data_IF_218036020023
#
_entry.id   IF_218036020023
#
_cell.length_a   1.000
_cell.length_b   1.000
_cell.length_c   1.000
_cell.angle_alpha   90.00
_cell.angle_beta   90.00
_cell.angle_gamma   90.00
#
_symmetry.space_group_name_H-M   'P 1'
#
loop_
_entity.id
_entity.type
_entity.pdbx_description
1 polymer ?
2 non-polymer ?
3 non-polymer ?
4 non-polymer ?
5 non-polymer ?
6 non-polymer ?
7 non-polymer ?
8 non-polymer ?
9 water ?
#
# COMPACT_ATOMS: atom_id res chain seq x y z
N UNK A 1 -9.96 -17.73 17.57
CA UNK A 1 -8.98 -18.33 16.66
C UNK A 1 -9.45 -18.24 15.20
N UNK A 2 -8.48 -18.27 14.28
CA UNK A 2 -8.72 -18.24 12.84
C UNK A 2 -9.80 -19.25 12.45
N UNK A 3 -10.71 -18.84 11.58
CA UNK A 3 -11.79 -19.67 11.08
C UNK A 3 -11.78 -19.58 9.57
N UNK A 4 -11.57 -20.71 8.89
CA UNK A 4 -11.55 -20.74 7.43
C UNK A 4 -12.96 -20.50 6.88
N UNK A 5 -13.07 -19.81 5.74
CA UNK A 5 -14.36 -19.62 5.06
C UNK A 5 -14.13 -19.88 3.59
N UNK A 6 -15.20 -19.88 2.79
CA UNK A 6 -15.03 -19.98 1.35
C UNK A 6 -14.40 -18.67 0.87
N UNK A 7 -13.70 -18.64 -0.29
CA UNK A 7 -13.14 -17.36 -0.74
C UNK A 7 -14.22 -16.39 -1.23
N UNK A 8 -13.88 -15.10 -1.43
CA UNK A 8 -14.90 -14.17 -1.95
C UNK A 8 -15.32 -14.49 -3.36
N UNK A 9 -16.58 -14.15 -3.68
CA UNK A 9 -17.12 -14.24 -5.04
C UNK A 9 -16.23 -13.36 -5.94
N UNK A 10 -15.68 -13.95 -6.99
CA UNK A 10 -14.77 -13.25 -7.88
C UNK A 10 -15.43 -12.34 -8.89
N UNK A 11 -14.64 -11.59 -9.68
CA UNK A 11 -13.17 -11.50 -9.63
C UNK A 11 -12.72 -10.76 -8.37
N UNK A 12 -11.53 -11.06 -7.94
CA UNK A 12 -10.95 -10.50 -6.73
C UNK A 12 -9.73 -9.67 -7.09
N UNK A 13 -9.48 -8.56 -6.35
CA UNK A 13 -8.31 -7.74 -6.61
C UNK A 13 -7.79 -7.19 -5.30
N UNK A 14 -6.59 -7.57 -4.93
CA UNK A 14 -5.97 -7.06 -3.69
C UNK A 14 -5.65 -5.56 -3.85
N UNK A 15 -5.94 -4.76 -2.82
CA UNK A 15 -5.69 -3.32 -2.86
C UNK A 15 -4.25 -3.02 -2.35
N UNK A 16 -3.47 -2.21 -3.10
CA UNK A 16 -2.12 -1.85 -2.73
C UNK A 16 -2.12 -0.73 -1.67
N UNK A 17 -1.00 -0.58 -0.97
CA UNK A 17 -0.85 0.42 0.10
C UNK A 17 -0.93 1.88 -0.41
N UNK A 18 -0.57 2.12 -1.66
CA UNK A 18 -0.60 3.44 -2.28
C UNK A 18 -1.94 3.76 -2.96
N UNK A 19 -2.95 2.92 -2.71
CA UNK A 19 -4.30 3.24 -3.16
C UNK A 19 -4.96 4.05 -2.05
N UNK A 20 -6.15 4.60 -2.30
CA UNK A 20 -6.90 5.40 -1.30
C UNK A 20 -7.05 4.66 0.02
N UNK A 21 -6.72 5.33 1.17
CA UNK A 21 -6.94 4.78 2.51
C UNK A 21 -7.92 5.66 3.25
N UNK A 22 -8.88 5.04 3.90
CA UNK A 22 -9.89 5.71 4.70
C UNK A 22 -9.41 5.95 6.13
N UNK A 23 -8.41 5.16 6.58
CA UNK A 23 -7.86 5.26 7.93
C UNK A 23 -6.53 4.51 8.06
N UNK A 24 -5.96 4.54 9.26
CA UNK A 24 -4.72 3.84 9.62
C UNK A 24 -5.00 3.22 11.00
N UNK A 25 -4.58 1.95 11.18
CA UNK A 25 -4.76 1.18 12.42
C UNK A 25 -3.53 1.17 13.26
N UNK A 26 -3.66 1.63 14.50
CA UNK A 26 -2.57 1.58 15.50
C UNK A 26 -3.08 0.91 16.77
N UNK A 27 -2.18 0.50 17.67
CA UNK A 27 -2.62 -0.18 18.88
C UNK A 27 -1.99 0.44 20.15
N UNK A 28 -2.75 0.39 21.22
CA UNK A 28 -2.33 0.78 22.57
C UNK A 28 -2.30 -0.46 23.46
N UNK A 29 -1.33 -0.63 24.39
CA UNK A 29 -0.11 0.17 24.64
C UNK A 29 0.71 0.38 23.37
N UNK A 30 1.15 1.61 23.22
CA UNK A 30 1.80 2.07 21.99
C UNK A 30 3.22 1.57 21.75
N UNK A 31 3.54 1.44 20.48
CA UNK A 31 4.88 1.12 19.99
C UNK A 31 5.35 2.21 19.05
N UNK A 32 4.57 3.30 18.96
CA UNK A 32 4.90 4.45 18.10
C UNK A 32 4.91 5.77 18.93
N UNK A 33 5.66 6.78 18.47
CA UNK A 33 5.66 8.07 19.18
C UNK A 33 4.34 8.83 18.98
N UNK A 34 3.97 9.60 20.01
CA UNK A 34 2.77 10.41 19.98
C UNK A 34 2.82 11.42 18.84
N UNK A 35 4.01 11.95 18.53
CA UNK A 35 4.19 12.88 17.43
C UNK A 35 3.72 12.25 16.12
N UNK A 36 3.96 10.93 15.93
CA UNK A 36 3.49 10.25 14.73
C UNK A 36 1.94 10.18 14.70
N UNK A 37 1.30 9.80 15.81
CA UNK A 37 -0.16 9.76 15.86
C UNK A 37 -0.72 11.15 15.55
N UNK A 38 -0.12 12.21 16.15
CA UNK A 38 -0.56 13.61 15.92
C UNK A 38 -0.46 13.96 14.44
N UNK A 39 0.66 13.60 13.79
CA UNK A 39 0.86 13.89 12.35
C UNK A 39 -0.15 13.09 11.51
N UNK A 40 -0.38 11.81 11.83
CA UNK A 40 -1.36 10.99 11.08
C UNK A 40 -2.78 11.58 11.19
N UNK A 41 -3.25 11.91 12.43
CA UNK A 41 -4.59 12.45 12.73
C UNK A 41 -4.83 13.84 12.14
N UNK A 42 -3.78 14.54 11.74
CA UNK A 42 -3.92 15.87 11.16
C UNK A 42 -4.78 15.80 9.88
N UNK A 43 -4.59 14.77 9.04
CA UNK A 43 -5.28 14.59 7.76
C UNK A 43 -6.07 13.31 7.65
N UNK A 44 -5.74 12.29 8.46
CA UNK A 44 -6.38 10.99 8.29
C UNK A 44 -7.03 10.49 9.56
N UNK A 45 -8.01 9.60 9.38
CA UNK A 45 -8.68 8.94 10.51
C UNK A 45 -7.69 7.92 11.11
N UNK A 46 -7.46 8.02 12.42
CA UNK A 46 -6.59 7.10 13.17
C UNK A 46 -7.50 6.22 14.01
N UNK A 47 -7.48 4.92 13.74
CA UNK A 47 -8.27 3.97 14.54
C UNK A 47 -7.32 3.35 15.56
N UNK A 48 -7.59 3.53 16.87
CA UNK A 48 -6.71 2.94 17.90
C UNK A 48 -7.40 1.74 18.52
N UNK A 49 -6.67 0.63 18.55
CA UNK A 49 -7.15 -0.60 19.17
C UNK A 49 -6.83 -0.52 20.65
N UNK A 50 -7.84 -0.75 21.51
CA UNK A 50 -7.68 -0.76 22.98
C UNK A 50 -8.40 -2.01 23.51
N UNK A 51 -8.06 -2.48 24.71
CA UNK A 51 -8.67 -3.71 25.25
C UNK A 51 -9.95 -3.45 26.03
N UNK A 52 -10.23 -2.18 26.39
CA UNK A 52 -11.41 -1.85 27.21
C UNK A 52 -11.79 -0.38 27.13
N UNK A 53 -12.94 -0.03 27.74
CA UNK A 53 -13.42 1.35 27.83
C UNK A 53 -12.43 2.18 28.64
N UNK A 54 -11.86 1.59 29.70
CA UNK A 54 -10.88 2.23 30.58
C UNK A 54 -9.60 2.59 29.79
N UNK A 55 -9.13 1.67 28.93
CA UNK A 55 -7.95 1.96 28.10
C UNK A 55 -8.32 3.03 27.06
N UNK A 56 -9.55 3.01 26.52
CA UNK A 56 -10.03 4.02 25.56
C UNK A 56 -9.96 5.42 26.23
N UNK A 57 -10.44 5.55 27.48
CA UNK A 57 -10.43 6.82 28.21
C UNK A 57 -9.00 7.29 28.50
N UNK A 58 -8.09 6.36 28.86
CA UNK A 58 -6.66 6.65 29.07
C UNK A 58 -6.04 7.21 27.80
N UNK A 59 -6.33 6.57 26.66
CA UNK A 59 -5.78 7.03 25.38
C UNK A 59 -6.36 8.41 25.02
N UNK A 60 -7.67 8.59 25.22
CA UNK A 60 -8.34 9.88 24.95
C UNK A 60 -7.59 10.99 25.70
N UNK A 61 -7.26 10.76 26.98
CA UNK A 61 -6.54 11.74 27.82
C UNK A 61 -5.15 12.03 27.24
N UNK A 62 -4.41 10.99 26.81
CA UNK A 62 -3.08 11.17 26.22
C UNK A 62 -3.17 11.97 24.92
N UNK A 63 -4.13 11.60 24.04
CA UNK A 63 -4.36 12.29 22.78
C UNK A 63 -4.74 13.73 23.02
N UNK A 64 -5.64 13.99 23.99
CA UNK A 64 -6.10 15.34 24.34
C UNK A 64 -4.90 16.17 24.85
N UNK A 65 -4.10 15.60 25.76
CA UNK A 65 -2.94 16.30 26.31
C UNK A 65 -1.86 16.61 25.26
N UNK A 66 -1.74 15.77 24.22
CA UNK A 66 -0.76 15.96 23.17
C UNK A 66 -1.26 16.79 21.97
N UNK A 67 -2.52 17.23 22.00
CA UNK A 67 -3.09 18.03 20.91
C UNK A 67 -3.40 17.24 19.65
N UNK A 68 -3.71 15.96 19.80
CA UNK A 68 -4.08 15.10 18.65
C UNK A 68 -5.48 15.54 18.18
N UNK A 69 -5.71 15.53 16.85
CA UNK A 69 -7.00 15.93 16.29
C UNK A 69 -8.05 14.85 16.62
N UNK A 70 -8.76 15.01 17.75
CA UNK A 70 -9.76 14.05 18.22
C UNK A 70 -10.91 13.78 17.22
N UNK A 71 -11.20 14.73 16.32
CA UNK A 71 -12.27 14.54 15.33
C UNK A 71 -11.89 13.45 14.31
N UNK A 72 -10.59 13.11 14.23
CA UNK A 72 -10.07 12.06 13.35
C UNK A 72 -9.65 10.81 14.18
N UNK A 73 -10.17 10.67 15.40
CA UNK A 73 -9.79 9.51 16.23
C UNK A 73 -10.96 8.62 16.53
N UNK A 74 -10.81 7.31 16.25
CA UNK A 74 -11.85 6.35 16.66
C UNK A 74 -11.19 5.15 17.31
N UNK A 75 -12.00 4.26 17.87
CA UNK A 75 -11.48 3.14 18.61
C UNK A 75 -12.17 1.84 18.26
N UNK A 76 -11.44 0.75 18.43
CA UNK A 76 -11.95 -0.61 18.35
C UNK A 76 -11.60 -1.19 19.69
N UNK A 77 -12.59 -1.75 20.39
CA UNK A 77 -12.34 -2.42 21.64
C UNK A 77 -12.15 -3.90 21.32
N UNK A 78 -10.93 -4.37 21.47
CA UNK A 78 -10.57 -5.77 21.26
C UNK A 78 -9.26 -6.05 21.95
N UNK A 79 -9.11 -7.22 22.58
CA UNK A 79 -7.83 -7.61 23.19
C UNK A 79 -6.79 -7.80 22.10
N UNK A 80 -5.55 -7.39 22.36
CA UNK A 80 -4.42 -7.63 21.45
C UNK A 80 -3.21 -8.03 22.27
N UNK A 81 -2.32 -8.78 21.67
CA UNK A 81 -1.06 -9.20 22.30
C UNK A 81 0.05 -8.22 21.98
N UNK A 82 -0.03 -7.52 20.85
CA UNK A 82 1.12 -6.70 20.43
C UNK A 82 0.72 -5.47 19.62
N UNK A 83 1.69 -4.55 19.38
CA UNK A 83 1.39 -3.35 18.58
C UNK A 83 1.75 -3.52 17.10
N UNK A 84 2.08 -4.76 16.66
CA UNK A 84 2.47 -4.95 15.26
C UNK A 84 1.24 -5.11 14.36
N UNK A 85 0.44 -4.01 14.27
CA UNK A 85 -0.81 -4.00 13.48
C UNK A 85 -0.54 -4.33 12.02
N UNK A 86 0.69 -4.07 11.53
CA UNK A 86 0.98 -4.46 10.17
C UNK A 86 0.80 -5.95 9.95
N UNK A 87 1.21 -6.73 10.95
CA UNK A 87 1.38 -8.16 10.78
C UNK A 87 0.17 -8.99 10.99
N UNK A 88 -0.75 -8.58 11.87
CA UNK A 88 -1.89 -9.46 12.21
C UNK A 88 -3.22 -8.92 11.75
N UNK A 89 -3.29 -7.64 11.32
CA UNK A 89 -4.60 -7.12 10.89
C UNK A 89 -4.91 -7.67 9.49
N UNK A 90 -6.16 -7.52 9.09
CA UNK A 90 -6.65 -8.10 7.85
C UNK A 90 -6.13 -7.43 6.58
N UNK A 91 -6.15 -8.17 5.47
CA UNK A 91 -5.71 -7.63 4.17
C UNK A 91 -6.92 -7.23 3.36
N UNK A 92 -6.79 -6.16 2.57
CA UNK A 92 -7.94 -5.62 1.83
C UNK A 92 -7.98 -6.09 0.39
N UNK A 93 -9.18 -6.42 -0.08
CA UNK A 93 -9.41 -6.85 -1.46
C UNK A 93 -10.76 -6.38 -1.96
N UNK A 94 -10.84 -6.04 -3.23
CA UNK A 94 -12.12 -5.74 -3.89
C UNK A 94 -12.61 -7.06 -4.44
N UNK A 95 -13.94 -7.31 -4.40
CA UNK A 95 -14.51 -8.52 -4.93
C UNK A 95 -15.95 -8.29 -5.39
N UNK A 96 -16.52 -9.29 -6.09
CA UNK A 96 -17.92 -9.28 -6.55
C UNK A 96 -18.30 -7.92 -7.21
N UNK A 97 -17.41 -7.41 -8.07
CA UNK A 97 -17.37 -6.14 -8.82
C UNK A 97 -17.48 -4.84 -7.92
N UNK A 98 -18.45 -4.73 -6.97
CA UNK A 98 -18.66 -3.48 -6.20
C UNK A 98 -18.40 -3.57 -4.64
N UNK A 99 -17.68 -4.60 -4.14
CA UNK A 99 -17.50 -4.69 -2.69
C UNK A 99 -16.05 -4.69 -2.27
N UNK A 100 -15.78 -4.17 -1.06
CA UNK A 100 -14.46 -4.19 -0.40
C UNK A 100 -14.61 -5.20 0.74
N UNK A 101 -13.68 -6.14 0.81
CA UNK A 101 -13.66 -7.18 1.83
C UNK A 101 -12.32 -7.25 2.53
N UNK A 102 -12.32 -7.99 3.62
CA UNK A 102 -11.15 -8.19 4.47
C UNK A 102 -10.76 -9.65 4.44
N UNK A 103 -9.45 -9.91 4.33
CA UNK A 103 -8.98 -11.27 4.28
C UNK A 103 -8.18 -11.55 5.55
N UNK A 104 -8.66 -12.53 6.30
CA UNK A 104 -8.01 -13.05 7.49
C UNK A 104 -7.11 -14.25 7.12
N UNK A 105 -6.20 -14.57 8.03
CA UNK A 105 -5.22 -15.63 7.85
C UNK A 105 -4.77 -16.09 9.21
N UNK A 106 -3.98 -17.14 9.23
CA UNK A 106 -3.39 -17.61 10.49
C UNK A 106 -2.11 -16.78 10.75
N UNK A 107 -2.16 -15.89 11.74
CA UNK A 107 -0.98 -15.07 12.08
C UNK A 107 0.17 -16.00 12.52
N UNK A 108 1.37 -15.84 11.91
CA UNK A 108 2.52 -16.75 12.15
C UNK A 108 3.24 -16.50 13.48
N UNK A 109 2.47 -16.14 14.51
CA UNK A 109 3.01 -15.87 15.84
C UNK A 109 2.12 -16.51 16.92
N UNK A 110 2.66 -16.79 18.11
CA UNK A 110 1.84 -17.42 19.18
C UNK A 110 1.06 -16.33 19.92
N UNK A 111 0.22 -15.57 19.16
CA UNK A 111 -0.46 -14.38 19.65
C UNK A 111 -1.93 -14.52 19.27
N UNK A 112 -2.68 -15.28 20.08
CA UNK A 112 -4.07 -15.62 19.72
C UNK A 112 -5.01 -14.42 19.68
N UNK A 113 -4.76 -13.36 20.48
CA UNK A 113 -5.64 -12.17 20.47
C UNK A 113 -5.38 -11.37 19.18
N UNK A 114 -4.08 -11.24 18.82
CA UNK A 114 -3.72 -10.58 17.58
C UNK A 114 -4.33 -11.37 16.41
N UNK A 115 -4.25 -12.72 16.47
CA UNK A 115 -4.77 -13.60 15.41
C UNK A 115 -6.29 -13.45 15.21
N UNK A 116 -7.00 -13.18 16.31
CA UNK A 116 -8.46 -12.98 16.35
C UNK A 116 -8.92 -11.57 15.93
N UNK A 117 -8.02 -10.57 16.01
CA UNK A 117 -8.35 -9.19 15.72
C UNK A 117 -9.11 -8.93 14.35
N UNK A 118 -8.77 -9.57 13.20
CA UNK A 118 -9.46 -9.22 11.94
C UNK A 118 -10.99 -9.37 12.03
N UNK A 119 -11.47 -10.27 12.90
CA UNK A 119 -12.92 -10.40 13.05
C UNK A 119 -13.52 -9.09 13.60
N UNK A 120 -12.86 -8.48 14.57
CA UNK A 120 -13.29 -7.21 15.15
C UNK A 120 -13.13 -6.07 14.16
N UNK A 121 -12.07 -6.12 13.35
CA UNK A 121 -11.80 -5.10 12.35
C UNK A 121 -12.91 -5.09 11.28
N UNK A 122 -13.29 -6.29 10.77
CA UNK A 122 -14.32 -6.39 9.74
C UNK A 122 -15.66 -5.88 10.28
N UNK A 123 -15.98 -6.20 11.54
CA UNK A 123 -17.19 -5.78 12.22
C UNK A 123 -17.23 -4.25 12.34
N UNK A 124 -16.12 -3.66 12.80
CA UNK A 124 -16.03 -2.21 12.94
C UNK A 124 -16.23 -1.50 11.57
N UNK A 125 -15.57 -2.01 10.53
CA UNK A 125 -15.57 -1.41 9.19
C UNK A 125 -16.87 -1.63 8.43
N UNK A 126 -17.71 -2.59 8.86
CA UNK A 126 -18.95 -2.89 8.15
C UNK A 126 -18.68 -3.58 6.83
N UNK A 127 -17.65 -4.46 6.82
CA UNK A 127 -17.30 -5.19 5.60
C UNK A 127 -17.26 -6.68 5.88
N UNK A 128 -17.41 -7.50 4.83
CA UNK A 128 -17.34 -8.96 4.95
C UNK A 128 -15.89 -9.42 5.14
N UNK A 129 -15.69 -10.53 5.88
CA UNK A 129 -14.37 -11.12 6.08
C UNK A 129 -14.32 -12.54 5.50
N UNK A 130 -13.17 -12.92 4.97
CA UNK A 130 -12.91 -14.24 4.37
C UNK A 130 -11.69 -14.82 5.05
N UNK A 131 -11.76 -16.09 5.43
CA UNK A 131 -10.65 -16.73 6.11
C UNK A 131 -9.82 -17.59 5.18
N UNK A 132 -8.61 -17.09 4.81
CA UNK A 132 -7.63 -17.80 3.97
C UNK A 132 -6.74 -18.66 4.87
N UNK A 133 -6.81 -19.99 4.71
CA UNK A 133 -6.08 -20.89 5.59
C UNK A 133 -4.63 -21.05 5.16
N UNK A 134 -3.86 -20.00 5.46
CA UNK A 134 -2.42 -19.92 5.30
C UNK A 134 -1.84 -19.26 6.51
N UNK A 135 -0.65 -19.70 6.91
CA UNK A 135 0.14 -19.06 7.94
C UNK A 135 0.80 -17.87 7.22
N UNK A 136 0.48 -16.64 7.64
CA UNK A 136 0.94 -15.42 6.99
C UNK A 136 1.25 -14.32 8.00
N UNK A 137 1.76 -13.20 7.49
CA UNK A 137 2.04 -11.98 8.25
C UNK A 137 2.06 -10.84 7.26
N UNK A 138 1.37 -9.74 7.58
CA UNK A 138 1.31 -8.55 6.72
C UNK A 138 2.67 -7.94 6.43
N UNK A 139 3.62 -8.04 7.37
CA UNK A 139 4.96 -7.51 7.15
C UNK A 139 5.65 -8.17 5.96
N UNK A 140 5.27 -9.42 5.67
CA UNK A 140 5.85 -10.19 4.58
C UNK A 140 4.96 -10.17 3.35
N UNK A 141 4.12 -9.15 3.23
CA UNK A 141 3.22 -9.08 2.09
C UNK A 141 3.15 -7.69 1.56
N UNK A 142 3.19 -7.57 0.23
CA UNK A 142 2.89 -6.34 -0.50
C UNK A 142 2.34 -6.71 -1.87
N UNK A 143 1.33 -5.96 -2.34
CA UNK A 143 0.77 -6.19 -3.66
C UNK A 143 0.88 -4.91 -4.46
N UNK A 144 0.99 -5.04 -5.77
CA UNK A 144 1.05 -3.86 -6.64
C UNK A 144 -0.37 -3.35 -7.01
N UNK A 145 -1.42 -4.07 -6.62
CA UNK A 145 -2.79 -3.70 -6.95
C UNK A 145 -3.20 -4.20 -8.34
N UNK A 146 -2.28 -4.90 -9.03
CA UNK A 146 -2.51 -5.45 -10.36
C UNK A 146 -2.30 -6.97 -10.38
N UNK A 147 -2.53 -7.63 -9.24
CA UNK A 147 -2.45 -9.09 -9.16
C UNK A 147 -1.11 -9.70 -8.81
N UNK A 148 -0.09 -8.85 -8.53
CA UNK A 148 1.23 -9.36 -8.14
C UNK A 148 1.42 -9.20 -6.66
N UNK A 149 2.06 -10.18 -6.01
CA UNK A 149 2.39 -10.04 -4.59
C UNK A 149 3.79 -10.50 -4.39
N UNK A 150 4.57 -9.75 -3.61
CA UNK A 150 5.95 -10.15 -3.29
C UNK A 150 5.99 -10.60 -1.83
N UNK A 151 6.57 -11.79 -1.60
CA UNK A 151 6.75 -12.30 -0.23
C UNK A 151 8.05 -13.04 -0.10
N UNK A 152 8.63 -13.06 1.11
CA UNK A 152 9.82 -13.87 1.34
C UNK A 152 9.38 -15.33 1.42
N UNK A 153 10.33 -16.26 1.32
CA UNK A 153 10.18 -17.72 1.31
C UNK A 153 9.40 -18.31 2.51
N UNK A 154 9.22 -17.57 3.64
CA UNK A 154 8.45 -18.14 4.75
C UNK A 154 6.98 -18.33 4.32
N UNK A 155 6.52 -17.65 3.23
CA UNK A 155 5.15 -17.88 2.77
C UNK A 155 5.01 -19.35 2.35
N UNK A 156 6.15 -20.00 1.92
CA UNK A 156 6.12 -21.43 1.60
C UNK A 156 6.51 -22.28 2.82
N UNK A 157 7.67 -21.99 3.45
CA UNK A 157 8.25 -22.79 4.54
C UNK A 157 7.36 -22.84 5.78
N UNK A 158 6.53 -21.80 6.03
CA UNK A 158 5.62 -21.80 7.17
C UNK A 158 4.27 -22.41 6.81
N UNK A 159 4.13 -22.89 5.56
CA UNK A 159 2.96 -23.60 5.04
C UNK A 159 3.43 -24.90 4.40
N UNK A 160 4.42 -25.57 5.05
CA UNK A 160 5.10 -26.78 4.53
C UNK A 160 4.18 -28.00 4.31
N UNK A 161 2.98 -28.06 4.93
CA UNK A 161 2.05 -29.18 4.68
C UNK A 161 1.34 -28.97 3.31
N UNK A 162 1.47 -27.78 2.70
CA UNK A 162 0.91 -27.45 1.39
C UNK A 162 2.00 -27.37 0.33
N UNK A 163 1.68 -27.72 -0.92
CA UNK A 163 2.65 -27.53 -2.00
C UNK A 163 2.70 -26.04 -2.34
N UNK A 164 3.75 -25.60 -3.06
CA UNK A 164 3.82 -24.18 -3.48
C UNK A 164 2.59 -23.83 -4.31
N UNK A 165 2.13 -24.77 -5.17
CA UNK A 165 0.93 -24.65 -6.02
C UNK A 165 -0.35 -24.40 -5.18
N UNK A 166 -0.50 -25.13 -4.05
CA UNK A 166 -1.67 -24.92 -3.20
C UNK A 166 -1.59 -23.57 -2.49
N UNK A 167 -0.38 -23.13 -2.13
CA UNK A 167 -0.18 -21.83 -1.48
C UNK A 167 -0.54 -20.73 -2.48
N UNK A 168 -0.02 -20.86 -3.71
CA UNK A 168 -0.34 -19.92 -4.79
C UNK A 168 -1.83 -19.85 -5.07
N UNK A 169 -2.53 -21.02 -5.09
CA UNK A 169 -3.97 -21.08 -5.37
C UNK A 169 -4.78 -20.33 -4.30
N UNK A 170 -4.39 -20.40 -3.02
CA UNK A 170 -5.07 -19.67 -1.94
C UNK A 170 -4.92 -18.16 -2.14
N UNK A 171 -3.72 -17.70 -2.52
CA UNK A 171 -3.51 -16.28 -2.78
C UNK A 171 -4.38 -15.83 -3.97
N UNK A 172 -4.54 -16.68 -4.98
CA UNK A 172 -5.36 -16.34 -6.14
C UNK A 172 -6.84 -16.29 -5.73
N UNK A 173 -7.30 -17.29 -4.98
CA UNK A 173 -8.72 -17.40 -4.63
C UNK A 173 -9.20 -16.31 -3.68
N UNK A 174 -8.40 -16.00 -2.66
CA UNK A 174 -8.80 -15.02 -1.65
C UNK A 174 -8.37 -13.60 -1.93
N UNK A 175 -7.31 -13.40 -2.73
CA UNK A 175 -6.77 -12.04 -2.96
C UNK A 175 -6.61 -11.71 -4.43
N UNK A 176 -6.94 -12.65 -5.32
CA UNK A 176 -6.86 -12.41 -6.75
C UNK A 176 -5.44 -12.32 -7.27
N UNK A 177 -4.47 -12.81 -6.49
CA UNK A 177 -3.05 -12.75 -6.88
C UNK A 177 -2.81 -13.78 -7.98
N UNK A 178 -2.39 -13.32 -9.15
CA UNK A 178 -2.10 -14.15 -10.32
C UNK A 178 -0.58 -14.32 -10.43
N UNK A 179 0.20 -13.48 -9.73
CA UNK A 179 1.66 -13.61 -9.75
C UNK A 179 2.16 -13.57 -8.32
N UNK A 180 2.35 -14.74 -7.72
CA UNK A 180 2.77 -14.82 -6.32
C UNK A 180 4.27 -15.00 -6.33
N UNK A 181 4.99 -13.89 -6.18
CA UNK A 181 6.46 -13.91 -6.33
C UNK A 181 7.11 -14.13 -4.97
N UNK A 182 7.34 -15.41 -4.66
CA UNK A 182 7.93 -15.79 -3.40
C UNK A 182 9.41 -15.90 -3.62
N UNK A 183 10.18 -15.09 -2.89
CA UNK A 183 11.63 -15.03 -3.10
C UNK A 183 12.41 -15.44 -1.85
N UNK A 184 13.66 -15.89 -2.04
CA UNK A 184 14.54 -16.18 -0.90
C UNK A 184 14.87 -14.83 -0.26
N UNK A 185 14.58 -14.67 1.05
CA UNK A 185 14.84 -13.41 1.75
C UNK A 185 16.31 -13.02 1.65
N UNK A 186 16.60 -11.80 1.16
CA UNK A 186 18.01 -11.40 0.98
C UNK A 186 18.66 -10.77 2.21
N UNK A 187 17.91 -10.57 3.32
CA UNK A 187 18.41 -9.90 4.53
C UNK A 187 19.19 -10.78 5.53
N UNK A 188 19.08 -12.11 5.45
CA UNK A 188 19.77 -13.01 6.37
C UNK A 188 19.47 -12.81 7.85
N UNK A 189 18.25 -12.32 8.18
CA UNK A 189 17.79 -12.06 9.55
C UNK A 189 16.72 -13.08 9.90
N UNK A 190 16.38 -13.15 11.18
CA UNK A 190 15.39 -14.11 11.65
C UNK A 190 13.99 -13.84 11.08
N UNK A 191 13.65 -12.58 10.83
CA UNK A 191 12.25 -12.19 10.54
C UNK A 191 11.73 -12.59 9.13
N UNK A 192 12.56 -12.44 8.08
CA UNK A 192 12.15 -12.78 6.72
C UNK A 192 10.86 -12.07 6.29
N UNK A 193 10.75 -10.75 6.52
CA UNK A 193 9.64 -9.93 6.04
C UNK A 193 10.09 -9.08 4.90
N UNK A 194 9.32 -9.04 3.81
CA UNK A 194 9.64 -8.23 2.65
C UNK A 194 9.83 -6.76 3.09
N UNK A 195 9.02 -6.25 4.02
CA UNK A 195 9.07 -4.83 4.37
C UNK A 195 10.38 -4.40 5.06
N UNK A 196 11.28 -5.36 5.37
CA UNK A 196 12.60 -4.99 5.89
C UNK A 196 13.59 -4.79 4.72
N UNK A 197 13.19 -5.06 3.46
CA UNK A 197 14.16 -4.84 2.36
C UNK A 197 13.51 -4.32 1.08
N UNK A 198 12.18 -4.43 0.96
CA UNK A 198 11.52 -4.05 -0.29
C UNK A 198 10.15 -3.43 -0.14
N UNK A 199 9.82 -2.50 -1.06
CA UNK A 199 8.54 -1.82 -0.99
C UNK A 199 8.14 -1.32 -2.36
N UNK A 200 6.96 -1.72 -2.83
CA UNK A 200 6.43 -1.09 -4.03
C UNK A 200 6.07 0.34 -3.68
N UNK A 201 6.55 1.34 -4.44
CA UNK A 201 6.16 2.72 -4.20
C UNK A 201 5.02 3.15 -5.11
N UNK A 202 4.84 2.40 -6.21
CA UNK A 202 3.83 2.59 -7.25
C UNK A 202 3.78 1.28 -8.04
N UNK A 203 2.82 1.07 -8.95
CA UNK A 203 2.82 -0.19 -9.73
C UNK A 203 4.11 -0.39 -10.54
N UNK A 204 4.82 0.71 -10.87
CA UNK A 204 6.03 0.64 -11.69
C UNK A 204 7.28 1.03 -10.92
N UNK A 205 7.20 1.13 -9.57
CA UNK A 205 8.37 1.53 -8.78
C UNK A 205 8.58 0.62 -7.60
N UNK A 206 9.82 0.22 -7.36
CA UNK A 206 10.12 -0.61 -6.20
C UNK A 206 11.36 -0.03 -5.52
N UNK A 207 11.30 0.03 -4.20
CA UNK A 207 12.42 0.47 -3.38
C UNK A 207 13.08 -0.77 -2.82
N UNK A 208 14.40 -0.91 -2.98
CA UNK A 208 15.14 -2.05 -2.45
C UNK A 208 16.25 -1.54 -1.57
N UNK A 209 16.35 -2.08 -0.36
CA UNK A 209 17.41 -1.77 0.60
C UNK A 209 18.78 -1.97 -0.07
N UNK A 210 19.71 -1.08 0.24
CA UNK A 210 21.10 -1.17 -0.17
C UNK A 210 21.94 -1.12 1.09
N UNK A 211 23.04 -1.86 1.09
CA UNK A 211 23.93 -1.84 2.24
C UNK A 211 25.35 -1.57 1.75
N UNK A 212 26.30 -1.21 2.63
CA UNK A 212 27.68 -0.99 2.19
C UNK A 212 28.25 -2.27 1.55
N UNK A 213 29.21 -2.12 0.64
CA UNK A 213 29.88 -3.21 -0.12
C UNK A 213 30.40 -4.35 0.77
N UNK A 214 30.83 -4.00 2.00
CA UNK A 214 31.41 -4.89 3.03
C UNK A 214 30.35 -5.68 3.82
N UNK A 215 29.09 -5.24 3.82
CA UNK A 215 28.01 -5.92 4.54
C UNK A 215 27.81 -7.34 3.99
N UNK A 216 27.58 -8.38 4.85
CA UNK A 216 27.47 -9.75 4.33
C UNK A 216 26.29 -9.98 3.39
N UNK A 217 25.23 -9.15 3.48
CA UNK A 217 24.06 -9.24 2.60
C UNK A 217 24.15 -8.32 1.37
N UNK A 218 25.31 -7.67 1.14
CA UNK A 218 25.46 -6.75 0.02
C UNK A 218 25.09 -7.41 -1.32
N UNK A 219 25.70 -8.57 -1.65
CA UNK A 219 25.42 -9.20 -2.96
C UNK A 219 23.98 -9.69 -3.09
N UNK A 220 23.41 -10.29 -2.04
CA UNK A 220 22.01 -10.74 -2.03
C UNK A 220 21.06 -9.59 -2.37
N UNK A 221 21.27 -8.42 -1.76
CA UNK A 221 20.43 -7.25 -2.02
C UNK A 221 20.69 -6.67 -3.43
N UNK A 222 21.94 -6.67 -3.91
CA UNK A 222 22.22 -6.20 -5.27
C UNK A 222 21.54 -7.11 -6.28
N UNK A 223 21.54 -8.44 -6.00
CA UNK A 223 20.91 -9.43 -6.87
C UNK A 223 19.40 -9.21 -6.88
N UNK A 224 18.81 -8.87 -5.71
CA UNK A 224 17.36 -8.60 -5.62
C UNK A 224 17.00 -7.38 -6.45
N UNK A 225 17.79 -6.29 -6.33
CA UNK A 225 17.58 -5.07 -7.09
C UNK A 225 17.69 -5.35 -8.59
N UNK A 226 18.70 -6.12 -9.02
CA UNK A 226 18.88 -6.45 -10.45
C UNK A 226 17.71 -7.27 -10.96
N UNK A 227 17.20 -8.20 -10.13
CA UNK A 227 16.05 -9.06 -10.42
C UNK A 227 14.82 -8.17 -10.76
N UNK A 228 14.51 -7.16 -9.92
CA UNK A 228 13.38 -6.28 -10.23
C UNK A 228 13.67 -5.31 -11.39
N UNK A 229 14.89 -4.80 -11.51
CA UNK A 229 15.31 -3.87 -12.57
C UNK A 229 15.14 -4.46 -13.97
N UNK A 230 15.28 -5.78 -14.09
CA UNK A 230 15.19 -6.49 -15.35
C UNK A 230 13.77 -6.99 -15.65
N UNK A 231 12.80 -6.77 -14.74
CA UNK A 231 11.49 -7.30 -15.08
C UNK A 231 10.43 -6.23 -15.35
N UNK A 232 9.54 -6.63 -16.23
CA UNK A 232 8.42 -5.84 -16.69
C UNK A 232 7.35 -5.77 -15.59
N UNK A 233 6.92 -4.56 -15.23
CA UNK A 233 5.91 -4.31 -14.20
C UNK A 233 4.50 -4.42 -14.83
N UNK A 234 3.44 -4.22 -14.02
CA UNK A 234 2.04 -4.30 -14.47
C UNK A 234 1.73 -3.38 -15.66
N UNK A 235 2.45 -2.26 -15.76
CA UNK A 235 2.21 -1.27 -16.80
C UNK A 235 2.99 -1.54 -18.12
N UNK A 236 3.76 -2.62 -18.17
CA UNK A 236 4.48 -3.03 -19.38
C UNK A 236 5.88 -2.46 -19.58
N UNK A 237 6.33 -1.63 -18.62
CA UNK A 237 7.66 -1.02 -18.63
C UNK A 237 8.48 -1.76 -17.59
N UNK A 238 9.81 -1.60 -17.62
CA UNK A 238 10.64 -2.22 -16.59
C UNK A 238 10.46 -1.42 -15.28
N UNK A 239 10.54 -2.09 -14.13
CA UNK A 239 10.44 -1.38 -12.84
C UNK A 239 11.48 -0.28 -12.71
N UNK A 240 11.08 0.86 -12.11
CA UNK A 240 12.04 1.88 -11.70
C UNK A 240 12.54 1.39 -10.34
N UNK A 241 13.81 1.00 -10.23
CA UNK A 241 14.32 0.44 -8.97
C UNK A 241 15.07 1.53 -8.23
N UNK A 242 14.56 1.87 -7.05
CA UNK A 242 15.19 2.88 -6.19
C UNK A 242 15.89 2.16 -5.08
N UNK A 243 16.95 2.77 -4.53
CA UNK A 243 17.72 2.14 -3.47
C UNK A 243 17.87 3.06 -2.28
N UNK A 244 17.59 2.57 -1.08
CA UNK A 244 17.82 3.38 0.13
C UNK A 244 18.98 2.75 0.87
N UNK A 245 20.08 3.49 0.99
CA UNK A 245 21.31 2.99 1.62
C UNK A 245 21.19 3.02 3.15
N UNK A 246 21.25 1.83 3.74
CA UNK A 246 21.29 1.66 5.19
C UNK A 246 22.75 1.42 5.56
N UNK A 247 23.41 2.45 6.07
CA UNK A 247 24.82 2.35 6.47
C UNK A 247 24.95 1.58 7.79
N UNK A 248 23.88 1.59 8.61
CA UNK A 248 23.92 0.93 9.90
C UNK A 248 22.53 0.45 10.29
N UNK A 249 21.94 -0.45 9.45
CA UNK A 249 20.66 -1.12 9.67
C UNK A 249 19.49 -0.14 9.90
N UNK A 250 19.52 1.06 9.29
CA UNK A 250 18.38 2.00 9.39
C UNK A 250 17.22 1.41 8.57
N UNK A 251 16.00 1.36 9.13
CA UNK A 251 14.90 0.65 8.41
C UNK A 251 14.18 1.54 7.39
N UNK A 252 14.92 2.13 6.43
CA UNK A 252 14.33 3.06 5.47
C UNK A 252 13.22 2.49 4.58
N UNK A 253 13.20 1.15 4.32
CA UNK A 253 12.11 0.58 3.49
C UNK A 253 10.86 0.35 4.32
N UNK A 254 10.94 0.47 5.66
CA UNK A 254 9.83 0.19 6.58
C UNK A 254 8.98 1.45 6.80
N UNK A 255 8.54 2.04 5.69
CA UNK A 255 7.76 3.27 5.66
C UNK A 255 6.27 3.00 5.46
N UNK A 256 5.44 4.00 5.72
CA UNK A 256 4.02 3.90 5.48
C UNK A 256 3.63 4.89 4.38
N UNK A 257 2.98 4.38 3.34
CA UNK A 257 2.37 5.22 2.30
C UNK A 257 0.90 5.36 2.68
N UNK A 258 0.47 6.56 3.05
CA UNK A 258 -0.91 6.82 3.43
C UNK A 258 -1.45 7.96 2.60
N UNK A 259 -2.21 7.60 1.56
CA UNK A 259 -2.74 8.58 0.61
C UNK A 259 -1.57 9.37 -0.01
N UNK A 260 -1.50 10.70 0.18
CA UNK A 260 -0.44 11.50 -0.48
C UNK A 260 0.75 11.82 0.44
N UNK A 261 0.89 11.07 1.54
CA UNK A 261 1.95 11.28 2.51
C UNK A 261 2.70 9.98 2.72
N UNK A 262 4.02 10.06 2.90
CA UNK A 262 4.86 8.89 3.13
C UNK A 262 5.58 9.12 4.43
N UNK A 263 5.41 8.21 5.40
CA UNK A 263 6.04 8.32 6.73
C UNK A 263 7.21 7.38 6.78
N UNK A 264 8.41 7.95 6.81
CA UNK A 264 9.68 7.21 6.74
C UNK A 264 10.37 7.23 8.10
N UNK A 265 10.62 6.06 8.72
CA UNK A 265 11.34 6.07 10.01
C UNK A 265 12.79 6.48 9.81
N UNK A 266 13.31 7.36 10.71
CA UNK A 266 14.68 7.84 10.58
C UNK A 266 15.38 7.56 11.89
N UNK A 267 16.63 7.04 11.82
CA UNK A 267 17.42 6.63 12.99
C UNK A 267 18.78 7.31 13.09
N UNK A 268 19.14 8.04 12.04
CA UNK A 268 20.42 8.72 11.98
C UNK A 268 21.55 7.88 11.40
N UNK A 269 22.72 8.47 11.08
CA UNK A 269 23.06 9.91 11.18
C UNK A 269 22.17 10.72 10.25
N UNK A 270 22.02 12.03 10.51
CA UNK A 270 21.15 12.92 9.72
C UNK A 270 21.50 12.91 8.23
N UNK A 271 22.79 12.82 7.86
CA UNK A 271 23.23 12.80 6.45
C UNK A 271 22.71 11.58 5.70
N UNK A 272 22.72 10.41 6.39
CA UNK A 272 22.25 9.13 5.85
C UNK A 272 20.71 9.18 5.72
N UNK A 273 20.03 9.74 6.76
CA UNK A 273 18.56 9.90 6.71
C UNK A 273 18.16 10.80 5.56
N UNK A 274 18.86 11.94 5.41
CA UNK A 274 18.55 12.92 4.36
C UNK A 274 18.64 12.30 2.99
N UNK A 275 19.69 11.47 2.74
CA UNK A 275 19.84 10.76 1.47
C UNK A 275 18.67 9.83 1.20
N UNK A 276 18.24 9.07 2.23
CA UNK A 276 17.13 8.15 2.07
C UNK A 276 15.81 8.90 1.79
N UNK A 277 15.54 10.00 2.53
CA UNK A 277 14.35 10.82 2.34
C UNK A 277 14.37 11.45 0.95
N UNK A 278 15.56 11.82 0.45
CA UNK A 278 15.67 12.42 -0.88
C UNK A 278 15.45 11.38 -1.97
N UNK A 279 15.74 10.09 -1.68
CA UNK A 279 15.43 9.02 -2.65
C UNK A 279 13.91 8.93 -2.75
N UNK A 280 13.20 8.94 -1.60
CA UNK A 280 11.72 8.91 -1.66
C UNK A 280 11.14 10.10 -2.44
N UNK A 281 11.67 11.30 -2.18
CA UNK A 281 11.23 12.53 -2.84
C UNK A 281 11.43 12.46 -4.34
N UNK A 282 12.56 11.88 -4.81
CA UNK A 282 12.89 11.70 -6.23
C UNK A 282 11.95 10.71 -6.87
N UNK A 283 11.75 9.58 -6.19
CA UNK A 283 10.89 8.50 -6.66
C UNK A 283 9.44 8.87 -6.69
N UNK A 284 8.97 9.74 -5.77
CA UNK A 284 7.54 10.03 -5.58
C UNK A 284 7.20 11.52 -5.64
N UNK A 285 7.28 12.16 -6.83
CA UNK A 285 6.92 13.58 -6.89
C UNK A 285 5.46 13.80 -6.52
N UNK A 286 5.20 14.91 -5.81
CA UNK A 286 3.84 15.25 -5.41
C UNK A 286 3.48 14.74 -4.03
N UNK A 287 4.19 13.70 -3.56
CA UNK A 287 3.97 13.14 -2.20
C UNK A 287 4.71 13.97 -1.14
N UNK A 288 4.11 14.06 0.05
CA UNK A 288 4.76 14.72 1.18
C UNK A 288 5.60 13.63 1.89
N UNK A 289 6.94 13.76 1.87
CA UNK A 289 7.81 12.77 2.51
C UNK A 289 8.14 13.28 3.89
N UNK A 290 7.81 12.49 4.92
CA UNK A 290 8.00 12.91 6.32
C UNK A 290 8.90 11.93 7.05
N UNK A 291 10.01 12.45 7.55
CA UNK A 291 10.94 11.66 8.35
C UNK A 291 10.41 11.61 9.77
N UNK A 292 10.28 10.43 10.35
CA UNK A 292 9.72 10.30 11.70
C UNK A 292 10.75 9.69 12.64
N UNK A 293 11.06 10.41 13.71
CA UNK A 293 11.99 9.89 14.71
C UNK A 293 11.25 8.91 15.61
N UNK A 294 11.96 7.90 16.10
CA UNK A 294 11.36 6.86 16.94
C UNK A 294 11.08 7.29 18.37
N UNK A 295 10.21 6.53 19.04
CA UNK A 295 9.89 6.75 20.46
C UNK A 295 11.06 6.15 21.25
N UNK A 296 11.60 6.85 22.24
CA UNK A 296 12.76 6.35 22.99
C UNK A 296 12.52 4.98 23.64
N UNK A 297 11.32 4.72 24.12
CA UNK A 297 10.98 3.46 24.80
C UNK A 297 10.76 2.27 23.88
N UNK A 298 10.33 2.54 22.63
CA UNK A 298 10.05 1.52 21.60
C UNK A 298 10.74 1.98 20.31
N UNK A 299 12.08 2.03 20.25
CA UNK A 299 12.73 2.63 19.06
C UNK A 299 12.57 1.85 17.79
N UNK A 300 12.81 2.52 16.65
CA UNK A 300 12.81 1.85 15.35
C UNK A 300 13.97 0.88 15.29
N UNK A 301 13.75 -0.31 14.72
CA UNK A 301 14.78 -1.35 14.55
C UNK A 301 14.88 -1.71 13.07
N UNK A 302 16.03 -2.27 12.68
CA UNK A 302 16.27 -2.72 11.30
C UNK A 302 15.21 -3.69 10.79
N UNK A 303 14.65 -4.49 11.69
CA UNK A 303 13.65 -5.51 11.37
C UNK A 303 12.25 -5.12 11.80
N UNK A 304 12.07 -3.90 12.35
CA UNK A 304 10.78 -3.55 12.95
C UNK A 304 10.68 -2.05 13.16
N UNK A 305 9.99 -1.35 12.26
CA UNK A 305 9.86 0.10 12.42
C UNK A 305 8.43 0.60 12.12
N UNK A 306 8.30 1.75 11.45
CA UNK A 306 7.03 2.43 11.27
C UNK A 306 6.01 1.57 10.51
N UNK A 307 6.39 0.95 9.39
CA UNK A 307 5.45 0.11 8.61
C UNK A 307 4.95 -1.04 9.46
N UNK A 308 5.83 -1.62 10.29
CA UNK A 308 5.49 -2.77 11.15
C UNK A 308 4.40 -2.44 12.20
N UNK A 309 4.28 -1.17 12.58
CA UNK A 309 3.39 -0.79 13.68
C UNK A 309 2.20 0.06 13.22
N UNK A 310 1.88 -0.05 11.94
CA UNK A 310 0.74 0.64 11.31
C UNK A 310 0.12 -0.28 10.31
N UNK A 311 -1.14 -0.01 9.97
CA UNK A 311 -1.77 -0.70 8.84
C UNK A 311 -2.84 0.19 8.24
N UNK A 312 -2.65 0.53 6.97
CA UNK A 312 -3.65 1.34 6.21
C UNK A 312 -5.00 0.59 6.14
N UNK A 313 -6.09 1.35 6.05
CA UNK A 313 -7.44 0.78 5.98
C UNK A 313 -8.04 1.26 4.68
N UNK A 314 -8.50 0.32 3.82
CA UNK A 314 -9.11 0.71 2.54
C UNK A 314 -10.44 1.40 2.74
N UNK A 315 -10.88 2.13 1.70
CA UNK A 315 -12.13 2.84 1.69
C UNK A 315 -13.23 1.88 1.22
N UNK A 316 -14.21 1.53 2.09
CA UNK A 316 -15.27 0.60 1.66
C UNK A 316 -16.19 1.22 0.56
N UNK A 317 -16.15 2.54 0.41
CA UNK A 317 -16.89 3.24 -0.62
C UNK A 317 -16.02 3.73 -1.76
N UNK A 318 -14.80 3.16 -1.88
CA UNK A 318 -13.75 3.45 -2.87
C UNK A 318 -14.27 3.70 -4.31
N UNK A 319 -13.90 4.88 -4.85
CA UNK A 319 -14.09 5.27 -6.23
C UNK A 319 -12.83 4.78 -6.95
N UNK A 320 -12.91 3.58 -7.55
CA UNK A 320 -11.75 2.92 -8.12
C UNK A 320 -11.60 3.12 -9.62
N UNK A 321 -10.39 3.54 -10.03
CA UNK A 321 -10.00 3.72 -11.42
C UNK A 321 -9.02 2.62 -11.80
N UNK A 322 -9.43 1.75 -12.75
CA UNK A 322 -8.58 0.69 -13.29
C UNK A 322 -8.06 1.17 -14.65
N UNK A 323 -6.74 1.26 -14.79
CA UNK A 323 -6.14 1.79 -16.01
C UNK A 323 -4.75 1.24 -16.23
N UNK A 324 -4.50 0.83 -17.47
CA UNK A 324 -3.20 0.43 -17.99
C UNK A 324 -2.76 1.56 -18.91
N UNK A 325 -1.76 2.34 -18.47
CA UNK A 325 -1.39 3.55 -19.22
C UNK A 325 -0.63 3.31 -20.49
N UNK A 326 -0.64 4.34 -21.34
CA UNK A 326 0.15 4.31 -22.57
C UNK A 326 1.41 5.14 -22.25
N UNK A 327 2.57 4.47 -22.36
CA UNK A 327 3.83 5.04 -21.91
C UNK A 327 4.97 4.91 -22.93
N UNK A 328 5.95 5.82 -22.77
CA UNK A 328 7.17 5.89 -23.55
C UNK A 328 6.94 6.07 -25.04
N UNK A 329 7.82 5.48 -25.84
CA UNK A 329 7.75 5.57 -27.30
C UNK A 329 6.57 4.73 -27.76
N UNK A 330 5.63 5.37 -28.47
CA UNK A 330 4.39 4.75 -28.90
C UNK A 330 4.22 4.86 -30.40
N UNK A 334 -2.81 4.18 -33.21
CA UNK A 334 -3.73 4.15 -32.07
C UNK A 334 -3.13 4.78 -30.82
N UNK A 335 -3.80 5.80 -30.28
CA UNK A 335 -3.40 6.47 -29.03
C UNK A 335 -4.64 6.65 -28.21
N UNK A 336 -5.19 5.53 -27.80
CA UNK A 336 -6.46 5.46 -27.11
C UNK A 336 -6.25 4.90 -25.72
N UNK A 337 -6.74 5.64 -24.74
CA UNK A 337 -6.66 5.21 -23.35
C UNK A 337 -8.01 4.66 -23.00
N UNK A 338 -8.03 3.69 -22.08
CA UNK A 338 -9.26 3.09 -21.57
C UNK A 338 -9.15 2.98 -20.09
N UNK A 339 -10.26 3.19 -19.38
CA UNK A 339 -10.29 3.06 -17.94
C UNK A 339 -11.63 2.57 -17.48
N UNK A 340 -11.61 1.67 -16.49
CA UNK A 340 -12.81 1.19 -15.84
C UNK A 340 -12.97 1.99 -14.58
N UNK A 341 -14.14 2.60 -14.37
CA UNK A 341 -14.35 3.42 -13.16
C UNK A 341 -15.56 2.84 -12.47
N UNK A 342 -15.35 2.33 -11.24
CA UNK A 342 -16.42 1.70 -10.45
C UNK A 342 -16.47 2.33 -9.04
N UNK A 343 -17.68 2.55 -8.53
CA UNK A 343 -17.91 3.09 -7.20
C UNK A 343 -18.35 1.95 -6.24
N UNK A 344 -17.52 1.64 -5.20
CA UNK A 344 -17.88 0.63 -4.21
C UNK A 344 -19.00 1.13 -3.29
N UNK A 345 -19.32 2.43 -3.39
CA UNK A 345 -20.44 3.07 -2.67
C UNK A 345 -21.68 3.09 -3.55
N UNK A 346 -21.59 2.55 -4.79
CA UNK A 346 -22.67 2.55 -5.78
C UNK A 346 -23.15 4.02 -6.04
N UNK A 347 -22.20 4.99 -5.93
CA UNK A 347 -22.49 6.42 -6.11
C UNK A 347 -22.57 6.77 -7.60
N UNK A 348 -23.14 7.95 -7.94
CA UNK A 348 -23.25 8.42 -9.31
C UNK A 348 -21.90 8.99 -9.72
N UNK A 349 -21.26 8.38 -10.72
CA UNK A 349 -19.93 8.79 -11.18
C UNK A 349 -20.06 9.88 -12.25
N UNK A 350 -19.56 11.09 -11.95
CA UNK A 350 -19.51 12.23 -12.89
C UNK A 350 -18.72 13.37 -12.31
N UNK A 351 -17.79 13.99 -13.08
CA UNK A 351 -17.37 13.63 -14.44
C UNK A 351 -16.22 12.62 -14.47
N UNK A 352 -15.94 12.01 -15.64
CA UNK A 352 -14.76 11.15 -15.81
C UNK A 352 -13.95 11.84 -16.90
N UNK A 353 -12.76 12.32 -16.53
CA UNK A 353 -11.97 13.14 -17.44
C UNK A 353 -10.55 12.70 -17.65
N UNK A 354 -10.02 13.05 -18.81
CA UNK A 354 -8.61 12.92 -19.11
C UNK A 354 -8.02 14.30 -19.06
N UNK A 355 -7.04 14.54 -18.15
CA UNK A 355 -6.32 15.81 -18.10
C UNK A 355 -5.04 15.62 -18.86
N UNK A 356 -4.74 16.47 -19.83
CA UNK A 356 -3.51 16.24 -20.59
C UNK A 356 -2.77 17.53 -20.88
N UNK A 357 -1.50 17.40 -21.23
CA UNK A 357 -0.64 18.53 -21.62
C UNK A 357 0.26 18.05 -22.72
N UNK A 358 0.46 18.91 -23.72
CA UNK A 358 1.29 18.64 -24.89
C UNK A 358 2.56 19.47 -24.80
N UNK A 359 3.69 18.78 -25.00
CA UNK A 359 5.07 19.31 -25.04
C UNK A 359 5.40 20.14 -23.80
N UNK A 360 4.81 19.77 -22.66
CA UNK A 360 4.98 20.44 -21.38
C UNK A 360 4.61 21.91 -21.32
N UNK A 361 3.79 22.38 -22.25
CA UNK A 361 3.42 23.79 -22.36
C UNK A 361 2.07 24.08 -21.75
N UNK A 362 2.03 25.12 -20.91
CA UNK A 362 0.83 25.62 -20.26
C UNK A 362 0.28 24.75 -19.15
N UNK A 363 -1.02 24.90 -18.90
CA UNK A 363 -1.69 24.12 -17.87
C UNK A 363 -2.28 22.88 -18.51
N UNK A 364 -2.63 21.88 -17.69
CA UNK A 364 -3.29 20.67 -18.17
C UNK A 364 -4.70 21.03 -18.61
N UNK A 365 -5.15 20.41 -19.70
CA UNK A 365 -6.48 20.62 -20.27
C UNK A 365 -7.35 19.39 -19.98
N UNK A 366 -8.63 19.61 -19.61
CA UNK A 366 -9.54 18.49 -19.34
C UNK A 366 -10.39 18.19 -20.56
N UNK A 367 -10.60 16.90 -20.82
CA UNK A 367 -11.49 16.40 -21.87
C UNK A 367 -12.31 15.27 -21.29
N UNK A 368 -13.62 15.29 -21.51
CA UNK A 368 -14.46 14.22 -20.98
C UNK A 368 -14.13 12.92 -21.68
N UNK A 369 -14.11 11.84 -20.90
CA UNK A 369 -13.89 10.52 -21.49
C UNK A 369 -15.25 10.02 -21.97
N UNK A 370 -15.29 9.16 -22.98
CA UNK A 370 -16.55 8.63 -23.48
C UNK A 370 -16.91 7.33 -22.76
N UNK A 371 -18.13 7.23 -22.26
CA UNK A 371 -18.54 5.95 -21.65
C UNK A 371 -19.06 5.01 -22.75
N UNK A 372 -18.24 4.04 -23.18
CA UNK A 372 -18.59 3.09 -24.25
C UNK A 372 -19.63 2.07 -23.76
N UNK A 373 -19.39 1.49 -22.58
CA UNK A 373 -20.28 0.56 -21.88
C UNK A 373 -20.21 0.90 -20.39
N UNK A 374 -21.16 0.42 -19.59
CA UNK A 374 -21.22 0.69 -18.14
C UNK A 374 -19.85 0.56 -17.48
N UNK A 375 -19.41 1.64 -16.85
CA UNK A 375 -18.13 1.72 -16.15
C UNK A 375 -16.87 1.66 -17.01
N UNK A 376 -17.02 1.66 -18.37
CA UNK A 376 -15.87 1.58 -19.26
C UNK A 376 -15.78 2.87 -20.06
N UNK A 377 -14.70 3.63 -19.80
CA UNK A 377 -14.46 4.96 -20.36
C UNK A 377 -13.27 4.98 -21.28
N UNK A 378 -13.39 5.74 -22.39
CA UNK A 378 -12.28 5.83 -23.34
C UNK A 378 -12.01 7.25 -23.78
N UNK A 379 -10.79 7.46 -24.27
CA UNK A 379 -10.40 8.74 -24.81
C UNK A 379 -9.32 8.50 -25.85
N UNK A 380 -9.44 9.15 -27.00
CA UNK A 380 -8.43 9.03 -28.03
C UNK A 380 -7.70 10.34 -28.18
N UNK A 381 -6.36 10.31 -28.16
CA UNK A 381 -5.54 11.49 -28.44
C UNK A 381 -5.53 11.69 -29.95
N UNK A 382 -5.98 12.86 -30.42
CA UNK A 382 -6.03 13.12 -31.87
C UNK A 382 -5.47 14.52 -32.20
N UNK A 383 -5.12 14.72 -33.48
CA UNK A 383 -4.66 15.99 -34.00
C UNK A 383 -3.31 16.43 -33.48
N UNK A 384 -2.46 15.48 -33.10
CA UNK A 384 -1.13 15.80 -32.63
C UNK A 384 -0.13 15.56 -33.75
N UNK A 385 1.11 16.01 -33.53
CA UNK A 385 2.18 15.86 -34.51
C UNK A 385 3.18 14.81 -34.10
N UNK A 386 3.84 14.15 -35.07
CA UNK A 386 4.88 13.18 -34.70
C UNK A 386 5.97 13.93 -33.88
N UNK A 387 6.54 13.23 -32.90
CA UNK A 387 7.55 13.71 -31.94
C UNK A 387 6.94 14.55 -30.80
N UNK A 388 5.59 14.79 -30.82
CA UNK A 388 4.94 15.50 -29.72
C UNK A 388 5.01 14.67 -28.45
N UNK A 389 5.19 15.34 -27.32
CA UNK A 389 5.26 14.62 -26.03
C UNK A 389 3.96 14.88 -25.27
N UNK A 390 3.41 13.84 -24.66
CA UNK A 390 2.14 13.95 -23.95
C UNK A 390 2.31 13.55 -22.52
N UNK A 391 1.69 14.34 -21.61
CA UNK A 391 1.50 14.04 -20.19
C UNK A 391 0.02 13.90 -19.97
N UNK A 392 -0.43 12.86 -19.25
CA UNK A 392 -1.87 12.78 -18.96
C UNK A 392 -2.10 12.04 -17.64
N UNK A 393 -3.31 12.21 -17.11
CA UNK A 393 -3.83 11.49 -15.96
C UNK A 393 -5.34 11.43 -16.09
N UNK A 394 -5.94 10.51 -15.34
CA UNK A 394 -7.40 10.32 -15.32
C UNK A 394 -7.92 10.94 -14.05
N UNK A 395 -9.09 11.57 -14.12
CA UNK A 395 -9.73 12.17 -12.96
C UNK A 395 -11.21 11.74 -12.95
N UNK A 396 -11.75 11.44 -11.77
CA UNK A 396 -13.15 11.04 -11.60
C UNK A 396 -13.66 11.50 -10.26
N UNK A 397 -14.96 11.76 -10.19
CA UNK A 397 -15.62 12.16 -8.96
C UNK A 397 -16.98 11.50 -8.90
N UNK A 398 -17.55 11.41 -7.69
CA UNK A 398 -18.89 10.86 -7.58
C UNK A 398 -19.74 11.74 -6.63
N UNK A 399 -21.04 11.45 -6.50
CA UNK A 399 -21.93 12.26 -5.67
C UNK A 399 -21.87 11.89 -4.16
N UNK A 400 -20.89 11.07 -3.74
CA UNK A 400 -20.70 10.77 -2.33
C UNK A 400 -19.57 11.69 -1.79
N UNK A 401 -19.07 12.57 -2.66
CA UNK A 401 -18.01 13.54 -2.34
C UNK A 401 -16.61 13.04 -2.60
N UNK A 402 -16.47 11.85 -3.18
CA UNK A 402 -15.17 11.26 -3.47
C UNK A 402 -14.61 11.81 -4.77
N UNK A 403 -13.29 12.00 -4.79
CA UNK A 403 -12.55 12.51 -5.94
C UNK A 403 -11.25 11.75 -6.02
N UNK A 404 -11.01 11.12 -7.14
CA UNK A 404 -9.82 10.30 -7.33
C UNK A 404 -9.15 10.62 -8.66
N UNK A 405 -7.83 10.43 -8.71
CA UNK A 405 -7.09 10.52 -9.97
C UNK A 405 -6.34 9.22 -10.14
N UNK A 406 -5.94 8.94 -11.38
CA UNK A 406 -5.05 7.84 -11.70
C UNK A 406 -3.93 8.45 -12.59
N UNK A 407 -2.68 8.47 -12.10
CA UNK A 407 -2.20 7.87 -10.82
C UNK A 407 -2.76 8.61 -9.62
N UNK A 408 -2.72 7.97 -8.45
CA UNK A 408 -3.29 8.50 -7.22
C UNK A 408 -2.89 9.97 -6.97
N UNK A 409 -1.59 10.28 -7.14
CA UNK A 409 -1.10 11.63 -6.83
C UNK A 409 -1.53 12.67 -7.90
N UNK A 410 -1.96 12.20 -9.08
CA UNK A 410 -2.45 13.07 -10.14
C UNK A 410 -1.41 13.88 -10.86
N UNK A 411 -1.70 15.17 -11.05
CA UNK A 411 -0.93 16.10 -11.89
C UNK A 411 0.60 16.14 -11.62
N UNK A 412 1.10 16.07 -10.36
CA UNK A 412 2.56 16.11 -10.15
C UNK A 412 3.35 14.92 -10.75
N UNK A 413 2.69 13.78 -11.10
CA UNK A 413 3.41 12.61 -11.63
C UNK A 413 2.59 11.98 -12.75
N UNK A 414 2.36 12.70 -13.86
CA UNK A 414 1.47 12.14 -14.91
C UNK A 414 2.10 11.04 -15.72
N UNK A 415 1.26 10.27 -16.44
CA UNK A 415 1.74 9.29 -17.39
C UNK A 415 2.35 10.02 -18.57
N UNK A 416 3.49 9.56 -19.06
CA UNK A 416 4.17 10.25 -20.16
C UNK A 416 4.40 9.33 -21.35
N UNK A 417 4.11 9.83 -22.55
CA UNK A 417 4.41 9.10 -23.79
C UNK A 417 4.79 10.07 -24.89
N UNK A 418 5.45 9.56 -25.95
CA UNK A 418 5.87 10.32 -27.12
C UNK A 418 5.19 9.78 -28.35
N UNK A 419 4.70 10.67 -29.21
CA UNK A 419 4.09 10.34 -30.49
C UNK A 419 5.20 9.90 -31.42
N UNK A 420 5.38 8.58 -31.60
CA UNK A 420 6.48 8.07 -32.45
C UNK A 420 5.96 7.24 -33.63
X LIG B 1 -5.81 -14.08 11.98
X LIG C 1 0.51 11.79 -33.09
X LIG C 1 -0.70 11.19 -32.54
X LIG C 1 -1.94 11.73 -33.26
X LIG C 1 -3.02 11.81 -32.64
X LIG C 1 -0.79 11.42 -31.03
X LIG C 1 0.57 10.70 -30.08
X LIG C 1 -1.84 12.06 -34.46
X LIG D 1 10.25 -9.94 20.45
X LIG D 1 10.59 -9.46 19.11
X LIG D 1 9.39 -9.56 18.17
X LIG D 1 8.53 -10.42 18.35
X LIG D 1 11.77 -10.24 18.51
X LIG D 1 11.50 -11.71 18.17
X LIG D 1 13.04 -12.65 17.95
X LIG D 1 12.41 -14.22 17.69
X LIG E 1 9.38 -8.72 17.13
X LIG E 1 8.31 -8.74 16.12
X LIG E 1 8.08 -10.15 15.55
X LIG E 1 6.91 -10.56 15.49
X LIG E 1 8.66 -7.76 15.00
X LIG E 1 7.59 -7.69 13.93
X LIG E 1 8.11 -6.82 12.79
X LIG E 1 7.11 -6.68 11.73
X LIG E 1 7.33 -6.12 10.55
X LIG E 1 8.56 -5.74 10.18
X LIG E 1 6.34 -5.95 9.69
X LIG E 1 9.05 -10.82 15.11
X LIG F 1 -1.93 -23.43 7.53
X LIG F 1 -1.24 -23.94 8.68
X LIG F 1 -1.60 -24.22 6.29
X LIG F 1 -0.18 -24.21 6.11
X LIG F 1 -2.08 -25.65 6.37
X LIG F 1 -3.48 -25.73 6.47
X LIG G 1 14.63 -13.61 -7.01
X LIG G 1 13.98 -14.87 -6.96
X LIG G 1 16.02 -13.72 -6.43
X LIG G 1 16.72 -14.79 -7.10
X LIG G 1 16.77 -12.43 -6.66
X LIG G 1 18.14 -12.58 -6.31
X LIG H 1 -5.57 -6.74 -12.51
X LIG H 1 -6.16 -7.20 -13.73
X LIG H 1 -6.34 -7.27 -11.31
X LIG H 1 -7.75 -7.20 -11.57
X LIG H 1 -5.94 -8.68 -10.94
X LIG H 1 -6.24 -8.98 -9.58
X LIG I 1 6.29 7.01 -13.15
X LIG I 1 7.42 7.51 -13.85
X LIG I 1 5.01 7.72 -13.56
X LIG I 1 4.58 7.21 -14.82
X LIG I 1 3.94 7.50 -12.53
X LIG I 1 2.69 7.94 -13.03
X LIG J 1 -4.74 17.73 -28.40
X LIG J 1 -5.05 19.09 -28.59
X LIG J 1 -5.98 16.90 -28.15
X LIG J 1 -6.85 16.98 -29.28
X LIG J 1 -5.56 15.46 -27.93
X LIG J 1 -6.63 14.58 -28.20
X LIG K 1 -17.91 -20.12 4.06
X LIG L 1 18.36 -16.51 8.06
X LIG L 1 17.25 -16.88 8.15
X LIG L 1 16.13 -17.25 8.22
X LIG M 1 10.25 8.82 -11.81
X LIG M 1 9.09 9.09 -11.64
X LIG M 1 7.94 9.36 -11.49
#
# INVERSE_FOLDING_TARGET
AFQETNPPAGPVRAIAEYERSAAVLVRYPFGIPMELIKELAKNDKVITIVASESQKNTVITQYTQSGVNLSNCDFIIAKTDSYWTRDYTGWFAMYDTNKVGLVDFIYNRPRPNDDEFPKYEAQYLGIEMFGMKLKQTGGNYMTDGYGSAVQSHIAYTENSSLSQAQVNQKMKDYLGITHHDVVQDPNGEYINHVDCWGKYLAPNKILIRKVPDNHPQHQALEDMAAYFAAQTCAWGTKYEVYRALATNEQPYTNSLILNNRVFVPVNGPASVDNDALNVYKTAMPGYEIIGVKGASGTPWLGTDALHARTHEVADKGYLYIKHYPILGEQAGPDYKIEADVVSCANATISPVQCYYRINGSGSFKAADMTMESTGHYTYSFTGLNKNDKVEYYISAADNSGRKETYPFIGEPDPFKFTCMNETNTCTVTGAA
NA NA
CYS N CA C O CB SG OXT
MET N CA C O CB CG SD CE
ARG N CA C O CB CG CD NE CZ NH1 NH2 OXT
GOL C1 O1 C2 O2 C3 O3
GOL C1 O1 C2 O2 C3 O3
GOL C1 O1 C2 O2 C3 O3
GOL C1 O1 C2 O2 C3 O3
GOL C1 O1 C2 O2 C3 O3
CL CL
AZI N1 N2 N3
AZI N1 N2 N3
#
